data_IF_387010087101
#
_entry.id   IF_387010087101
#
_cell.length_a   1.000
_cell.length_b   1.000
_cell.length_c   1.000
_cell.angle_alpha   90.00
_cell.angle_beta   90.00
_cell.angle_gamma   90.00
#
_symmetry.space_group_name_H-M   'P 1'
#
loop_
_entity.id
_entity.type
_entity.pdbx_description
1 polymer ?
#
# COMPACT_ATOMS: atom_id res chain seq x y z
N UNK A 1 -23.07 -9.25 0.99
CA UNK A 1 -21.88 -8.53 -0.05
C UNK A 1 -20.92 -9.12 -0.20
N UNK A 2 -20.90 -9.61 -1.41
CA UNK A 2 -19.37 -10.70 -1.53
C UNK A 2 -18.29 -9.91 -2.02
N UNK A 3 -17.19 -9.70 -1.29
CA UNK A 3 -16.26 -8.53 -1.35
C UNK A 3 -15.15 -9.86 -2.61
N UNK A 4 -14.81 -9.83 -3.29
CA UNK A 4 -14.29 -10.50 -4.32
C UNK A 4 -12.15 -10.02 -4.28
N UNK A 5 -11.42 -11.41 -3.61
CA UNK A 5 -9.94 -10.71 -3.79
C UNK A 5 -9.53 -10.71 -4.63
N UNK A 6 -10.02 -10.15 -6.20
CA UNK A 6 -9.56 -9.40 -6.81
C UNK A 6 -9.53 -8.24 -6.44
N UNK A 7 -10.90 -7.65 -5.67
CA UNK A 7 -11.25 -6.31 -5.55
C UNK A 7 -10.47 -5.53 -4.12
N UNK A 8 -10.18 -6.72 -3.60
CA UNK A 8 -8.98 -6.44 -2.31
C UNK A 8 -7.78 -6.20 -2.70
N UNK A 9 -7.03 -7.23 -3.86
CA UNK A 9 -6.07 -6.74 -4.21
C UNK A 9 -5.59 -5.53 -4.59
N UNK A 10 -6.95 -5.02 -5.78
CA UNK A 10 -6.84 -3.45 -6.55
C UNK A 10 -6.84 -2.84 -5.16
N UNK A 11 -7.57 -2.76 -4.21
CA UNK A 11 -8.11 -1.96 -2.98
C UNK A 11 -6.61 -1.93 -2.52
N UNK A 12 -5.92 -2.57 -2.15
CA UNK A 12 -4.43 -2.81 -1.54
C UNK A 12 -3.53 -2.15 -2.48
N UNK A 13 -3.37 -2.46 -3.77
CA UNK A 13 -2.48 -2.13 -5.09
C UNK A 13 -2.83 -0.51 -4.78
N UNK A 14 -3.87 0.15 -4.65
CA UNK A 14 -3.71 1.45 -5.09
C UNK A 14 -3.20 1.91 -3.44
N UNK A 15 -3.82 1.95 -2.45
CA UNK A 15 -3.70 1.90 -1.19
C UNK A 15 -1.56 2.04 -0.85
N UNK A 16 -1.52 1.09 -1.34
CA UNK A 16 0.38 1.06 -1.81
C UNK A 16 0.88 2.21 -2.50
N UNK A 17 0.07 2.35 -4.05
CA UNK A 17 0.54 3.37 -4.36
C UNK A 17 0.26 4.59 -4.04
N UNK A 18 -0.91 5.01 -3.16
CA UNK A 18 -0.72 6.43 -2.08
C UNK A 18 0.26 6.65 -1.51
N UNK A 19 0.61 5.37 -0.50
CA UNK A 19 1.61 5.44 0.41
C UNK A 19 2.96 6.10 0.03
N UNK A 20 3.34 4.97 -1.14
CA UNK A 20 4.74 5.44 -1.96
C UNK A 20 4.82 6.87 -2.47
N UNK A 21 3.68 7.34 -3.11
CA UNK A 21 3.21 8.37 -3.27
C UNK A 21 3.59 9.82 -2.67
N UNK A 22 3.17 9.34 -1.50
CA UNK A 22 3.09 10.48 -0.60
C UNK A 22 4.81 10.03 0.52
N UNK A 23 5.43 9.22 0.28
CA UNK A 23 6.62 9.21 0.99
C UNK A 23 7.87 9.61 -0.24
N UNK A 24 7.34 9.81 -1.49
CA UNK A 24 8.39 10.56 -2.45
C UNK A 24 8.19 12.30 -2.56
N UNK A 25 6.63 12.43 -2.22
CA UNK A 25 6.63 13.22 -1.84
C UNK A 25 7.23 14.63 -0.51
N UNK A 26 6.99 13.49 0.15
CA UNK A 26 8.08 13.72 1.42
C UNK A 26 8.93 13.88 1.40
N UNK A 27 9.83 12.82 0.64
CA UNK A 27 11.39 12.76 0.43
C UNK A 27 12.18 14.06 -0.46
N UNK A 28 11.22 14.13 -1.26
CA UNK A 28 11.80 15.32 -2.69
C UNK A 28 11.07 16.86 -1.94
N UNK A 29 11.12 17.17 -0.07
CA UNK A 29 11.11 18.29 0.68
C UNK A 29 12.74 18.59 0.86
N UNK A 30 12.65 19.84 0.62
CA UNK A 30 13.74 20.71 1.22
C UNK A 30 14.07 20.72 2.53
N UNK A 31 13.05 20.45 3.16
CA UNK A 31 13.06 20.03 4.65
C UNK A 31 12.40 18.63 5.24
N UNK A 32 13.70 17.67 5.42
CA UNK A 32 12.83 16.18 5.63
C UNK A 32 12.90 15.88 7.01
N UNK A 33 13.60 17.20 8.28
CA UNK A 33 13.12 16.92 9.64
C UNK A 33 11.89 17.35 10.00
N UNK A 34 11.21 18.55 9.15
CA UNK A 34 9.79 18.83 9.74
C UNK A 34 8.77 18.47 9.85
N UNK A 35 9.01 16.71 8.68
CA UNK A 35 7.40 16.45 8.71
C UNK A 35 7.32 15.21 9.22
N UNK A 36 7.64 15.50 10.63
CA UNK A 36 7.24 14.34 11.82
C UNK A 36 7.37 12.92 11.42
N UNK A 37 7.18 12.01 12.28
CA UNK A 37 7.58 10.48 12.23
C UNK A 37 6.16 9.90 11.83
N UNK A 38 5.77 9.88 10.47
CA UNK A 38 5.21 9.41 9.76
C UNK A 38 5.85 8.01 8.73
N UNK A 39 5.18 6.75 9.54
CA UNK A 39 5.51 5.47 8.83
C UNK A 39 4.66 4.79 7.76
N UNK A 40 5.28 5.65 6.20
CA UNK A 40 5.03 5.99 4.83
C UNK A 40 5.11 4.45 4.90
N UNK A 41 6.69 3.91 5.32
CA UNK A 41 7.05 2.62 4.64
C UNK A 41 6.51 1.81 5.57
N UNK A 42 5.92 1.62 6.61
CA UNK A 42 5.12 0.39 7.05
C UNK A 42 3.80 0.31 6.54
N UNK A 43 2.95 1.45 6.21
CA UNK A 43 2.22 1.57 5.50
C UNK A 43 2.08 0.81 3.84
N UNK A 44 3.20 0.91 3.40
CA UNK A 44 3.15 0.21 1.98
C UNK A 44 3.91 -0.96 2.01
N UNK A 45 4.30 -1.31 3.31
CA UNK A 45 5.02 -2.65 3.25
C UNK A 45 3.33 -3.51 3.99
N UNK A 46 2.74 -3.01 4.63
CA UNK A 46 1.50 -3.34 4.66
C UNK A 46 0.46 -3.94 3.29
N UNK A 47 0.23 -2.36 3.29
CA UNK A 47 -0.27 -2.74 1.44
C UNK A 47 -0.27 -3.84 0.31
N UNK A 48 1.38 -4.05 0.26
CA UNK A 48 2.03 -4.83 -0.67
C UNK A 48 1.93 -6.59 -0.21
N UNK A 49 1.62 -6.32 1.35
CA UNK A 49 1.66 -7.89 1.80
C UNK A 49 0.42 -7.90 1.55
N UNK A 50 -0.77 -7.46 1.26
CA UNK A 50 -2.05 -7.42 1.67
C UNK A 50 -2.54 -7.77 -0.05
N UNK A 51 -1.78 -7.08 -0.38
CA UNK A 51 -1.84 -7.14 -2.10
C UNK A 51 -1.39 -8.35 -2.87
N UNK A 52 -0.03 -8.85 -2.16
CA UNK A 52 0.76 -10.11 -2.66
C UNK A 52 -0.41 -11.51 -2.40
N UNK A 53 -0.77 -11.09 -1.22
CA UNK A 53 -1.58 -12.49 -0.03
C UNK A 53 -3.17 -12.32 -1.09
N UNK A 54 -3.56 -11.35 -1.18
CA UNK A 54 -5.33 -11.46 -2.22
C UNK A 54 -4.58 -11.93 -3.49
N UNK A 55 -3.85 -11.37 -4.29
CA UNK A 55 -3.23 -11.95 -5.58
C UNK A 55 -3.13 -13.48 -5.59
N UNK A 56 -2.88 -14.21 -4.68
CA UNK A 56 -1.79 -15.60 -4.13
C UNK A 56 -3.20 -16.53 -3.51
N UNK A 57 -4.40 -15.85 -3.18
CA UNK A 57 -5.48 -16.30 -3.10
C UNK A 57 -6.24 -16.46 -4.17
N UNK A 58 -6.83 -15.31 -4.47
CA UNK A 58 -7.44 -15.44 -6.14
C UNK A 58 -7.05 -16.48 -7.13
N UNK A 59 -5.53 -16.28 -7.26
CA UNK A 59 -5.05 -17.37 -8.14
C UNK A 59 -4.90 -18.87 -7.66
N UNK A 60 -5.15 -19.11 -6.43
CA UNK A 60 -5.53 -20.57 -5.45
C UNK A 60 -6.31 -20.75 -6.06
N UNK A 61 -7.64 -20.00 -6.23
CA UNK A 61 -9.00 -20.19 -6.79
C UNK A 61 -9.83 -20.83 -5.37
N UNK A 62 -9.46 -19.91 -4.29
CA UNK A 62 -10.21 -19.79 -2.92
C UNK A 62 -10.61 -18.65 -2.62
#
# INVERSE_FOLDING_TARGET
>A
MQVSMLSVGIGAAILFGVAEVASWRRNNRRDVEQVGFMPWRGIALASAAVALFATAFWLAGK
#
